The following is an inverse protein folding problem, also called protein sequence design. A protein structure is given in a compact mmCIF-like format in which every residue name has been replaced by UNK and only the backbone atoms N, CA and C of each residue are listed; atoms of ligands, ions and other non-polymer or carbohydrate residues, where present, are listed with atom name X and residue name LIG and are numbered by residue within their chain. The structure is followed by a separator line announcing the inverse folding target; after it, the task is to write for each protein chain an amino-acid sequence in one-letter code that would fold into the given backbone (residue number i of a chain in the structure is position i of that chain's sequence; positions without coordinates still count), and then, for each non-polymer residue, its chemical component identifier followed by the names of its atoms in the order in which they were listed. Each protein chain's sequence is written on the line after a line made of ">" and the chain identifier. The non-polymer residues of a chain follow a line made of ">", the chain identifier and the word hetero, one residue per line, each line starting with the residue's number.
data_IF_947828488917
#
_entry.id   IF_947828488917
#
_cell.length_a   1.000
_cell.length_b   1.000
_cell.length_c   1.000
_cell.angle_alpha   90.00
_cell.angle_beta   90.00
_cell.angle_gamma   90.00
#
_symmetry.space_group_name_H-M   'P 1'
#
loop_
_entity.id
_entity.type
_entity.pdbx_description
1 polymer ?
#
# COMPACT_ATOMS: atom_id res chain seq x y z
N UNK A 1 10.49 20.67 -33.93
CA UNK A 1 10.60 19.40 -33.16
C UNK A 1 9.73 19.97 -31.96
N UNK A 2 8.85 18.83 -31.30
CA UNK A 2 7.83 18.81 -30.12
C UNK A 2 8.81 18.35 -28.97
N UNK A 3 8.82 19.94 -27.96
CA UNK A 3 9.97 19.39 -26.78
C UNK A 3 9.12 17.62 -26.27
N UNK A 4 9.95 17.26 -26.47
CA UNK A 4 9.40 15.92 -25.10
C UNK A 4 8.62 16.63 -23.71
N UNK A 5 8.06 16.11 -23.46
CA UNK A 5 7.11 16.41 -21.78
C UNK A 5 7.98 15.64 -20.78
N UNK A 6 8.88 14.44 -21.05
CA UNK A 6 10.08 13.54 -20.47
C UNK A 6 10.75 14.52 -19.55
N UNK A 7 11.25 14.48 -18.13
CA UNK A 7 12.47 15.51 -18.30
C UNK A 7 13.64 14.56 -18.56
N UNK A 8 14.76 15.45 -18.89
CA UNK A 8 15.95 15.02 -19.28
C UNK A 8 16.54 14.35 -18.31
N UNK A 9 17.62 13.51 -18.75
CA UNK A 9 18.25 12.57 -17.62
C UNK A 9 19.10 12.85 -17.27
N UNK A 10 19.52 13.12 -15.59
CA UNK A 10 20.30 13.92 -14.62
C UNK A 10 21.23 13.63 -15.55
N UNK A 11 22.48 15.03 -15.20
CA UNK A 11 24.06 14.75 -15.68
C UNK A 11 24.89 15.03 -14.43
N UNK A 12 26.14 14.98 -15.04
CA UNK A 12 27.51 15.13 -13.78
C UNK A 12 26.63 16.04 -12.43
N UNK A 13 26.51 17.50 -13.07
CA UNK A 13 26.40 18.53 -11.63
C UNK A 13 25.23 17.71 -11.09
N UNK A 14 24.01 17.39 -11.31
CA UNK A 14 23.01 16.54 -10.81
C UNK A 14 22.98 15.62 -9.72
N UNK A 15 24.02 14.65 -10.08
CA UNK A 15 24.57 14.06 -9.68
C UNK A 15 25.76 14.34 -8.38
N UNK A 16 26.39 14.84 -8.62
CA UNK A 16 27.49 15.98 -7.78
C UNK A 16 27.07 16.44 -6.28
N UNK A 17 25.51 16.83 -6.21
CA UNK A 17 25.05 17.43 -4.88
C UNK A 17 24.20 16.03 -4.25
N UNK A 18 24.73 14.77 -4.91
CA UNK A 18 23.89 13.77 -4.22
C UNK A 18 24.77 12.94 -2.85
N UNK A 19 24.58 13.69 -1.30
CA UNK A 19 25.61 13.14 -0.85
C UNK A 19 25.22 11.92 -0.28
N UNK A 20 26.39 10.56 -0.05
CA UNK A 20 26.46 9.31 0.12
C UNK A 20 25.44 9.40 1.81
N UNK A 21 23.86 8.17 1.28
CA UNK A 21 23.31 8.22 2.01
C UNK A 21 23.84 6.89 3.68
N UNK A 22 23.31 7.70 4.78
CA UNK A 22 23.88 6.37 5.53
C UNK A 22 23.33 4.99 5.45
N UNK A 23 24.18 4.18 5.19
CA UNK A 23 24.11 2.58 5.40
C UNK A 23 23.86 2.22 6.30
N UNK A 24 23.62 2.45 7.30
CA UNK A 24 23.59 1.85 8.51
C UNK A 24 22.35 0.99 8.41
N UNK A 25 21.32 1.63 7.58
CA UNK A 25 20.21 0.21 8.02
C UNK A 25 20.13 -0.95 6.80
N UNK A 26 21.79 -1.20 6.42
CA UNK A 26 22.06 -2.29 5.90
C UNK A 26 21.94 -3.25 6.94
N UNK A 27 22.77 -3.06 8.44
CA UNK A 27 23.06 -4.25 9.38
C UNK A 27 21.30 -4.76 9.84
N UNK A 28 20.39 -3.77 8.97
CA UNK A 28 19.19 -4.50 10.14
C UNK A 28 19.09 -6.08 10.11
N UNK A 29 18.67 -6.45 10.78
CA UNK A 29 18.02 -8.17 10.59
C UNK A 29 16.64 -8.45 10.93
N UNK A 30 15.88 -7.47 11.24
CA UNK A 30 14.27 -7.51 10.87
C UNK A 30 13.87 -6.68 9.97
N UNK A 31 12.95 -7.34 9.04
CA UNK A 31 12.46 -5.88 8.06
C UNK A 31 11.65 -5.72 7.84
N UNK A 32 10.34 -6.09 9.52
CA UNK A 32 9.25 -4.95 10.10
C UNK A 32 9.92 -4.08 10.44
N UNK A 33 10.82 -4.15 11.58
CA UNK A 33 11.59 -2.61 12.28
C UNK A 33 12.43 -1.87 11.47
N UNK A 34 12.87 -2.57 10.54
CA UNK A 34 13.46 -1.69 9.38
C UNK A 34 12.35 -0.55 8.43
N UNK A 35 11.22 -1.20 8.39
CA UNK A 35 9.59 -0.85 7.50
C UNK A 35 9.44 0.10 8.79
N UNK A 36 9.21 0.03 9.68
CA UNK A 36 8.36 0.93 10.18
C UNK A 36 9.52 2.15 10.91
N UNK A 37 11.20 2.12 10.61
CA UNK A 37 11.59 3.02 11.20
C UNK A 37 11.49 4.09 9.57
N UNK A 38 11.78 3.25 8.78
CA UNK A 38 11.88 3.93 7.31
C UNK A 38 10.48 4.44 7.24
N UNK A 39 8.98 4.20 8.01
CA UNK A 39 8.16 4.92 7.48
C UNK A 39 7.53 5.48 8.32
N UNK A 40 8.51 5.87 9.79
CA UNK A 40 7.98 6.82 10.78
C UNK A 40 9.51 8.12 9.95
N UNK A 41 10.07 7.86 9.72
CA UNK A 41 10.90 9.09 8.77
C UNK A 41 10.06 9.87 7.68
N UNK A 42 9.85 8.94 7.18
CA UNK A 42 9.10 9.09 5.73
C UNK A 42 7.80 10.24 6.18
N UNK A 43 6.80 9.87 7.38
CA UNK A 43 5.53 10.44 8.17
C UNK A 43 6.38 11.90 8.22
N UNK A 44 7.76 12.25 8.56
CA UNK A 44 7.81 13.52 8.77
C UNK A 44 8.40 14.55 8.09
N UNK A 45 8.12 13.71 7.33
CA UNK A 45 9.38 14.57 5.51
C UNK A 45 8.38 14.44 3.92
N UNK A 46 7.47 13.36 4.51
CA UNK A 46 6.14 13.40 3.17
C UNK A 46 4.96 14.37 3.03
N UNK A 47 4.62 15.32 2.18
CA UNK A 47 3.79 16.06 2.37
C UNK A 47 2.20 15.68 2.97
N UNK A 48 1.95 14.45 2.59
CA UNK A 48 0.71 14.04 3.09
C UNK A 48 1.25 12.07 2.83
N UNK A 49 0.27 11.55 3.52
CA UNK A 49 0.55 10.11 3.25
C UNK A 49 1.36 9.04 2.90
N UNK A 50 2.08 9.34 3.84
CA UNK A 50 4.06 8.45 3.99
C UNK A 50 3.12 6.69 3.97
N UNK A 51 1.97 6.62 4.63
CA UNK A 51 1.37 4.81 4.74
C UNK A 51 0.78 4.57 3.13
N UNK A 52 0.23 5.68 2.20
CA UNK A 52 0.38 5.47 0.64
C UNK A 52 1.14 4.70 -0.07
N UNK A 53 0.38 3.17 -0.74
CA UNK A 53 1.31 1.78 -1.04
C UNK A 53 0.07 1.43 -2.45
N UNK A 54 1.14 0.98 -3.04
CA UNK A 54 0.46 0.52 -4.50
C UNK A 54 0.36 -0.77 -4.10
N UNK A 55 -1.12 -1.42 -4.48
CA UNK A 55 -1.02 -2.94 -4.28
C UNK A 55 -1.47 -3.58 -5.45
N UNK A 56 -0.41 -3.77 -5.92
CA UNK A 56 -0.97 -5.21 -7.35
C UNK A 56 -1.25 -6.14 -7.03
N UNK A 57 -2.38 -6.45 -7.55
CA UNK A 57 -3.12 -7.96 -7.93
C UNK A 57 -3.44 -8.50 -9.24
N UNK A 58 -3.67 -9.43 -9.39
CA UNK A 58 -3.43 -9.90 -11.02
C UNK A 58 -5.31 -10.79 -10.99
N UNK A 59 -5.51 -10.52 -12.26
CA UNK A 59 -6.66 -11.47 -12.39
C UNK A 59 -6.83 -13.10 -12.87
N UNK A 60 -7.94 -13.44 -13.23
CA UNK A 60 -8.10 -14.53 -13.63
C UNK A 60 -7.49 -15.34 -14.85
N UNK A 61 -7.27 -13.81 -15.43
CA UNK A 61 -6.49 -14.52 -17.10
C UNK A 61 -4.61 -14.26 -16.81
N UNK A 62 -4.07 -14.13 -15.07
CA UNK A 62 -3.16 -13.25 -15.46
C UNK A 62 -2.35 -11.88 -15.35
N UNK A 63 -3.52 -11.22 -16.13
CA UNK A 63 -3.32 -9.50 -15.91
C UNK A 63 -3.18 -9.18 -14.90
N UNK A 64 -1.59 -8.37 -14.52
CA UNK A 64 -1.54 -7.67 -13.24
C UNK A 64 -2.16 -6.36 -13.34
N UNK A 65 -2.58 -5.69 -12.15
CA UNK A 65 -3.89 -4.87 -12.39
C UNK A 65 -2.91 -4.21 -10.72
N UNK A 66 -3.24 -2.70 -10.82
CA UNK A 66 -2.47 -1.58 -9.52
C UNK A 66 -3.58 -0.58 -9.37
N UNK A 67 -3.33 -0.50 -7.65
CA UNK A 67 -4.03 1.04 -7.21
C UNK A 67 -3.32 1.59 -5.95
N UNK A 68 -3.71 2.33 -6.14
CA UNK A 68 -3.20 2.83 -4.56
C UNK A 68 -4.24 3.01 -3.80
N UNK A 69 -3.81 2.57 -1.93
CA UNK A 69 -4.62 2.09 -0.67
C UNK A 69 -3.68 2.43 0.23
N UNK A 70 -4.17 2.93 2.02
CA UNK A 70 -3.15 2.98 2.63
C UNK A 70 -3.23 2.18 3.31
N UNK A 71 -2.19 2.11 3.99
CA UNK A 71 -1.29 1.18 4.86
C UNK A 71 -2.26 1.12 6.53
N UNK A 72 -2.90 0.75 6.88
CA UNK A 72 -3.56 0.42 7.99
C UNK A 72 -2.53 0.04 9.22
N UNK A 73 -2.39 -0.98 9.09
CA UNK A 73 -1.51 -1.60 10.64
C UNK A 73 -0.27 -2.36 9.75
N UNK A 74 0.43 -2.79 10.65
CA UNK A 74 1.70 -3.77 10.30
C UNK A 74 2.22 -4.14 11.90
N UNK A 75 2.53 -5.28 11.65
CA UNK A 75 3.18 -6.00 12.38
C UNK A 75 3.85 -7.44 12.53
N UNK A 76 4.39 -8.05 13.11
CA UNK A 76 5.50 -9.54 12.58
C UNK A 76 4.30 -10.45 11.62
N UNK A 77 3.36 -10.35 11.80
CA UNK A 77 2.07 -11.24 10.70
C UNK A 77 1.75 -10.70 9.35
N UNK A 78 2.67 -9.17 8.81
CA UNK A 78 2.60 -8.49 8.31
C UNK A 78 1.58 -7.36 8.17
N UNK A 79 1.47 -7.09 6.56
CA UNK A 79 0.57 -5.17 6.34
C UNK A 79 -0.73 -5.19 6.06
N UNK A 80 -1.32 -4.66 6.81
CA UNK A 80 -2.81 -4.64 6.86
C UNK A 80 -3.38 -3.41 5.82
N UNK A 81 -4.04 -3.46 5.32
CA UNK A 81 -5.05 -2.84 4.34
C UNK A 81 -6.77 -2.81 4.58
N UNK A 82 -7.32 -2.08 4.54
CA UNK A 82 -8.98 -2.44 4.83
C UNK A 82 -9.40 -1.97 2.90
N UNK A 83 -11.08 -2.99 2.22
CA UNK A 83 -11.42 -2.52 0.98
C UNK A 83 -12.99 -3.16 0.95
N UNK A 84 -13.28 -2.91 0.15
CA UNK A 84 -14.63 -3.73 -0.39
C UNK A 84 -13.73 -4.89 -1.39
N UNK A 85 -14.45 -5.81 -1.08
CA UNK A 85 -14.12 -7.23 -1.37
C UNK A 85 -15.05 -7.57 -2.65
N UNK A 86 -15.72 -6.63 -3.10
CA UNK A 86 -16.40 -6.97 -4.36
C UNK A 86 -15.55 -6.05 -5.71
N UNK A 87 -15.07 -5.36 -5.38
CA UNK A 87 -14.25 -4.25 -6.05
C UNK A 87 -13.18 -5.34 -6.73
N UNK A 88 -12.41 -5.09 -7.70
CA UNK A 88 -11.96 -5.38 -8.87
C UNK A 88 -10.69 -6.40 -7.62
N UNK A 89 -9.67 -5.53 -7.18
CA UNK A 89 -8.80 -5.87 -6.49
C UNK A 89 -9.82 -6.97 -5.02
N UNK A 90 -10.64 -6.61 -5.05
CA UNK A 90 -11.48 -7.48 -3.85
C UNK A 90 -11.55 -8.68 -4.27
N UNK A 91 -12.17 -9.13 -5.72
CA UNK A 91 -12.52 -10.36 -6.88
C UNK A 91 -10.56 -10.98 -6.72
N UNK A 92 -10.36 -10.12 -7.47
CA UNK A 92 -8.51 -10.44 -7.67
C UNK A 92 -8.07 -11.34 -6.58
N UNK A 93 -8.20 -10.80 -5.25
CA UNK A 93 -7.63 -11.32 -3.93
C UNK A 93 -8.24 -12.58 -3.83
N UNK A 94 -9.81 -12.86 -4.10
CA UNK A 94 -10.12 -13.97 -3.82
C UNK A 94 -10.04 -14.91 -5.19
N UNK A 95 -9.76 -14.93 -5.84
CA UNK A 95 -9.11 -15.65 -7.05
C UNK A 95 -7.75 -16.01 -6.64
N UNK A 96 -6.52 -15.34 -6.59
CA UNK A 96 -5.35 -15.09 -6.78
C UNK A 96 -4.59 -14.71 -5.25
N UNK A 97 -4.58 -14.77 -3.81
CA UNK A 97 -4.04 -14.17 -3.08
C UNK A 97 -2.46 -13.82 -3.27
N UNK A 98 -1.83 -14.07 -4.51
CA UNK A 98 -0.84 -13.61 -4.54
C UNK A 98 -0.77 -11.68 -5.13
N UNK A 99 0.45 -11.02 -4.33
CA UNK A 99 0.14 -9.53 -3.72
C UNK A 99 1.26 -9.48 -3.90
N UNK A 100 1.44 -8.08 -4.13
CA UNK A 100 2.92 -6.82 -4.06
C UNK A 100 2.10 -5.67 -3.45
N UNK A 101 2.89 -5.22 -3.23
CA UNK A 101 3.05 -3.76 -2.44
C UNK A 101 4.02 -2.95 -2.85
N UNK A 102 3.89 -1.68 -2.89
CA UNK A 102 4.91 -0.58 -2.98
C UNK A 102 4.98 0.72 -2.73
N UNK A 103 6.05 1.20 -1.85
CA UNK A 103 6.07 2.45 -1.24
C UNK A 103 7.04 3.01 -1.35
N UNK A 104 7.12 4.25 -1.91
CA UNK A 104 7.93 4.82 -2.52
C UNK A 104 7.93 6.77 -1.88
N UNK A 105 8.80 6.56 -1.37
CA UNK A 105 8.83 8.10 -0.47
C UNK A 105 9.89 8.87 -1.13
N UNK A 106 9.67 10.26 -1.83
CA UNK A 106 9.87 11.35 -2.59
C UNK A 106 11.10 11.74 -2.24
N UNK A 107 10.57 12.09 -0.82
CA UNK A 107 11.79 12.99 0.28
C UNK A 107 12.68 12.78 0.60
N UNK A 108 12.47 11.12 0.82
CA UNK A 108 13.61 10.40 1.49
C UNK A 108 14.56 9.64 0.26
N UNK A 109 14.08 9.92 -1.07
CA UNK A 109 14.42 8.92 -2.11
C UNK A 109 14.47 7.30 -1.79
N UNK A 110 13.68 6.91 -1.21
CA UNK A 110 13.08 5.62 -0.78
C UNK A 110 12.18 4.57 -1.00
N UNK A 111 12.61 3.56 -1.61
CA UNK A 111 11.20 3.22 -1.96
C UNK A 111 11.59 1.32 -1.13
N UNK A 112 10.68 0.85 -0.65
CA UNK A 112 10.01 -0.29 -0.49
C UNK A 112 9.05 -1.33 -1.31
N UNK A 113 9.81 -2.29 -1.99
CA UNK A 113 8.87 -3.80 -2.04
C UNK A 113 8.61 -4.63 -1.56
N UNK A 114 7.20 -5.33 -1.04
CA UNK A 114 6.55 -6.01 -0.54
C UNK A 114 6.11 -7.24 -1.31
N UNK A 115 6.36 -8.56 -1.22
CA UNK A 115 5.86 -10.07 -2.15
C UNK A 115 5.30 -10.71 -1.44
N UNK A 116 3.84 -11.30 -0.91
CA UNK A 116 3.65 -12.17 -0.63
C UNK A 116 2.21 -12.71 -0.99
N UNK A 117 1.31 -13.29 0.11
CA UNK A 117 0.01 -13.48 0.24
C UNK A 117 -0.46 -12.64 0.88
N UNK A 118 -1.68 -12.44 0.51
CA UNK A 118 -2.70 -11.73 1.36
C UNK A 118 -4.10 -12.90 2.12
N UNK A 119 -4.23 -12.83 3.06
CA UNK A 119 -5.33 -13.12 3.82
C UNK A 119 -6.72 -12.26 4.62
N UNK A 120 -7.85 -12.75 4.57
CA UNK A 120 -8.95 -11.88 5.38
C UNK A 120 -8.18 -12.07 6.50
N UNK A 121 -8.21 -10.39 7.10
CA UNK A 121 -8.07 -10.59 8.44
C UNK A 121 -9.31 -10.61 9.57
N UNK A 122 -9.31 -11.42 10.53
CA UNK A 122 -10.23 -11.44 11.62
C UNK A 122 -11.43 -10.24 11.57
N UNK A 123 -12.79 -10.79 12.13
CA UNK A 123 -13.83 -10.36 12.05
C UNK A 123 -14.02 -9.08 12.87
N UNK A 124 -13.63 -9.95 14.06
CA UNK A 124 -12.95 -8.35 14.93
C UNK A 124 -12.31 -7.27 15.30
N UNK A 125 -11.03 -7.49 14.04
CA UNK A 125 -10.28 -6.92 14.10
C UNK A 125 -10.67 -5.79 12.60
N UNK A 126 -11.50 -6.25 11.84
CA UNK A 126 -12.18 -5.48 11.01
C UNK A 126 -13.56 -4.89 10.93
N UNK A 127 -13.83 -4.84 12.38
CA UNK A 127 -15.42 -4.34 12.95
C UNK A 127 -14.61 -3.14 13.69
N UNK A 128 -13.91 -3.57 14.55
CA UNK A 128 -13.01 -2.46 15.09
C UNK A 128 -12.00 -1.54 14.59
N UNK A 129 -11.44 -1.31 13.65
CA UNK A 129 -11.29 -0.55 12.89
C UNK A 129 -12.51 0.23 11.93
N UNK A 130 -13.27 -0.43 11.43
CA UNK A 130 -14.14 -0.22 10.93
C UNK A 130 -15.07 1.04 11.75
N UNK A 131 -15.40 0.52 12.64
CA UNK A 131 -15.45 1.40 14.22
C UNK A 131 -15.16 2.96 14.27
N UNK A 132 -13.96 3.07 14.45
CA UNK A 132 -12.17 4.05 14.30
C UNK A 132 -12.72 5.22 13.09
N UNK A 133 -13.78 4.42 11.86
CA UNK A 133 -13.35 5.63 10.85
C UNK A 133 -14.68 6.33 11.15
N UNK A 134 -14.45 7.70 10.91
CA UNK A 134 -15.50 8.95 10.24
C UNK A 134 -16.69 8.19 9.99
N UNK A 135 -17.78 8.73 10.96
CA UNK A 135 -19.23 8.91 10.20
C UNK A 135 -19.33 8.29 8.97
N UNK A 136 -19.03 9.30 8.20
CA UNK A 136 -19.38 9.86 6.60
C UNK A 136 -18.78 9.00 5.71
N UNK A 137 -16.89 8.24 6.29
CA UNK A 137 -16.15 7.20 5.63
C UNK A 137 -17.20 6.17 6.09
N UNK A 138 -18.16 5.60 6.80
CA UNK A 138 -18.41 4.61 6.88
C UNK A 138 -19.39 4.55 6.14
N UNK A 139 -20.76 5.20 5.98
CA UNK A 139 -21.68 5.55 5.32
C UNK A 139 -21.12 5.14 4.06
N UNK A 140 -20.09 6.04 3.58
CA UNK A 140 -19.70 5.95 2.03
C UNK A 140 -19.22 4.23 1.56
N UNK A 141 -18.98 3.77 2.52
CA UNK A 141 -18.57 2.06 2.32
C UNK A 141 -19.85 1.46 2.17
N UNK A 142 -20.63 1.99 2.71
CA UNK A 142 -22.22 1.22 2.48
C UNK A 142 -22.70 1.86 1.19
N UNK A 143 -22.56 3.20 0.55
CA UNK A 143 -23.17 3.59 -0.67
C UNK A 143 -22.75 3.39 -1.74
N UNK A 144 -21.12 2.91 -1.61
CA UNK A 144 -20.75 3.15 -2.92
C UNK A 144 -20.46 1.61 -3.23
N UNK A 145 -21.01 1.07 -4.40
CA UNK A 145 -20.72 -0.40 -5.36
C UNK A 145 -19.28 -0.05 -5.73
N UNK A 146 -17.91 -0.39 -5.11
CA UNK A 146 -17.01 0.32 -5.68
C UNK A 146 -16.32 -0.97 -7.18
N UNK A 147 -15.71 0.03 -7.49
CA UNK A 147 -15.13 -0.57 -9.26
C UNK A 147 -16.31 -1.02 -10.03
N UNK A 148 -17.91 -0.61 -9.66
CA UNK A 148 -19.26 -0.99 -11.04
C UNK A 148 -19.09 0.09 -11.49
N UNK A 149 -19.68 0.48 -12.76
CA UNK A 149 -20.16 1.19 -13.47
C UNK A 149 -21.03 2.28 -13.03
N UNK A 150 -21.30 3.45 -13.14
CA UNK A 150 -21.94 4.26 -12.19
C UNK A 150 -22.27 4.90 -13.89
N UNK A 151 -23.90 5.80 -13.41
CA UNK A 151 -24.32 6.55 -14.96
C UNK A 151 -23.88 7.83 -14.59
N UNK A 152 -24.15 8.61 -13.42
CA UNK A 152 -23.61 9.82 -13.01
C UNK A 152 -23.01 10.17 -11.57
N UNK A 153 -22.44 11.64 -11.37
CA UNK A 153 -22.08 11.58 -10.11
C UNK A 153 -23.54 12.03 -9.24
N UNK A 154 -24.16 12.21 -10.23
CA UNK A 154 -25.91 12.57 -9.02
C UNK A 154 -26.46 11.20 -8.35
N UNK A 155 -26.21 10.10 -9.39
CA UNK A 155 -26.72 9.22 -8.69
C UNK A 155 -25.84 8.68 -7.88
N UNK A 156 -24.34 8.49 -7.67
CA UNK A 156 -23.95 8.50 -6.37
C UNK A 156 -23.82 9.29 -5.28
N UNK A 157 -24.28 10.52 -5.38
CA UNK A 157 -25.02 11.36 -4.59
C UNK A 157 -26.19 11.26 -3.71
N UNK A 158 -27.23 10.76 -4.49
CA UNK A 158 -28.42 9.67 -4.35
C UNK A 158 -28.47 8.60 -3.45
N UNK A 159 -27.46 7.90 -3.40
CA UNK A 159 -26.88 6.57 -2.83
C UNK A 159 -26.66 6.77 -1.25
N UNK A 160 -25.87 7.95 -1.47
CA UNK A 160 -25.03 8.15 -0.71
C UNK A 160 -26.19 9.29 0.60
N UNK A 161 -26.89 9.91 -0.30
CA UNK A 161 -27.64 10.61 1.09
C UNK A 161 -28.61 9.29 1.34
N UNK A 162 -29.98 8.35 0.74
CA UNK A 162 -30.61 7.25 1.03
C UNK A 162 -29.82 6.76 2.13
N UNK A 163 -28.33 6.55 1.88
CA UNK A 163 -27.96 5.20 2.91
C UNK A 163 -27.48 6.31 4.24
N UNK A 164 -27.42 7.57 4.10
CA UNK A 164 -27.20 8.23 5.44
C UNK A 164 -28.54 8.85 5.87
N UNK A 165 -29.70 8.53 5.74
CA UNK A 165 -31.11 8.71 5.96
C UNK A 165 -31.54 7.59 6.30
N UNK A 166 -30.81 6.00 5.77
CA UNK A 166 -31.33 5.16 6.49
C UNK A 166 -30.15 4.72 7.85
N UNK A 167 -29.12 4.99 8.44
CA UNK A 167 -28.76 4.92 9.54
C UNK A 167 -28.92 6.51 10.32
N UNK A 168 -29.44 7.48 9.82
CA UNK A 168 -29.84 8.35 11.01
C UNK A 168 -30.27 8.66 11.89
N UNK A 169 -29.57 8.81 13.00
CA UNK A 169 -29.36 8.57 14.77
C UNK A 169 -29.22 7.34 14.77
N UNK A 170 -28.53 6.55 14.34
CA UNK A 170 -28.27 4.85 14.69
C UNK A 170 -26.45 4.54 14.45
N UNK A 171 -26.02 3.70 15.16
CA UNK A 171 -24.95 3.51 14.43
C UNK A 171 -24.58 2.56 12.99
N UNK A 172 -23.31 3.20 12.55
CA UNK A 172 -23.29 2.42 11.15
C UNK A 172 -22.36 1.06 11.63
N UNK A 173 -23.06 -0.01 11.42
CA UNK A 173 -22.23 -1.16 11.37
C UNK A 173 -20.77 -1.44 9.92
N UNK A 174 -20.37 -2.10 9.94
CA UNK A 174 -19.68 -2.64 9.22
C UNK A 174 -20.64 -3.69 7.74
N UNK A 175 -20.53 -3.21 6.87
CA UNK A 175 -20.89 -4.10 5.89
C UNK A 175 -20.07 -5.29 5.29
N UNK A 176 -20.88 -6.25 4.96
CA UNK A 176 -20.42 -7.67 4.84
C UNK A 176 -19.32 -7.85 3.84
N UNK A 177 -19.38 -7.01 2.71
CA UNK A 177 -18.26 -6.71 1.65
C UNK A 177 -17.37 -5.83 2.18
N UNK A 178 -16.70 -5.41 3.20
CA UNK A 178 -16.08 -4.48 3.57
C UNK A 178 -14.86 -5.49 4.39
N UNK A 179 -14.04 -5.53 4.26
CA UNK A 179 -12.68 -6.69 4.92
C UNK A 179 -11.60 -6.20 5.02
N UNK A 180 -10.68 -6.45 5.73
CA UNK A 180 -9.45 -6.18 5.85
C UNK A 180 -8.65 -7.30 5.70
N UNK A 181 -7.32 -7.23 4.90
CA UNK A 181 -6.86 -7.87 4.04
C UNK A 181 -5.34 -7.68 4.60
N UNK A 182 -4.49 -8.72 5.08
CA UNK A 182 -3.33 -8.73 6.06
C UNK A 182 -2.36 -9.83 4.77
N UNK A 183 -1.27 -8.92 4.35
CA UNK A 183 -0.53 -9.20 3.34
C UNK A 183 1.02 -9.73 4.31
N UNK A 184 0.78 -11.73 4.11
CA UNK A 184 2.13 -12.06 5.15
C UNK A 184 3.10 -12.10 3.92
N UNK A 185 4.80 -11.38 4.43
CA UNK A 185 5.52 -11.11 3.25
C UNK A 185 6.28 -12.70 3.23
N UNK A 186 6.30 -12.43 2.13
CA UNK A 186 7.62 -13.65 1.84
C UNK A 186 8.93 -13.08 1.16
N UNK A 187 8.70 -12.05 0.85
CA UNK A 187 9.69 -11.51 0.14
C UNK A 187 9.92 -9.40 0.73
N UNK A 188 10.75 -9.26 1.24
CA UNK A 188 10.67 -7.75 1.10
C UNK A 188 11.82 -6.80 0.79
N UNK A 189 12.17 -5.70 -0.20
CA UNK A 189 13.17 -5.21 -0.37
C UNK A 189 12.89 -4.14 -0.18
N UNK A 190 14.08 -3.55 0.22
CA UNK A 190 14.47 -1.95 0.17
C UNK A 190 15.35 -1.40 -0.41
N UNK A 191 15.04 0.13 -1.16
CA UNK A 191 15.71 0.07 -2.23
C UNK A 191 16.10 1.95 -1.71
N UNK A 192 17.40 2.42 -1.42
CA UNK A 192 18.13 3.70 -1.50
C UNK A 192 18.46 4.27 -2.46
N UNK A 193 18.52 5.53 -3.12
CA UNK A 193 18.89 6.43 -4.33
C UNK A 193 20.10 6.40 -3.75
N UNK A 194 21.06 6.18 -4.90
CA UNK A 194 22.22 6.19 -5.17
C UNK A 194 22.76 6.92 -6.35
N UNK A 195 24.35 7.90 -5.85
CA UNK A 195 24.67 8.76 -7.11
C UNK A 195 24.99 7.59 -8.78
N UNK A 196 24.57 8.15 -9.55
CA UNK A 196 24.86 7.25 -11.23
C UNK A 196 23.61 6.31 -11.34
N UNK A 197 22.66 6.43 -10.98
CA UNK A 197 21.87 4.97 -10.40
C UNK A 197 22.39 3.64 -9.97
N UNK A 198 23.67 3.95 -8.91
CA UNK A 198 24.10 2.75 -8.32
C UNK A 198 23.69 2.74 -6.98
N UNK A 199 22.22 2.59 -7.27
CA UNK A 199 21.72 2.10 -5.81
C UNK A 199 21.98 1.54 -4.53
N UNK A 200 21.66 0.97 -3.53
CA UNK A 200 21.76 0.91 -2.48
C UNK A 200 20.32 -0.16 -2.51
N UNK A 201 20.72 -1.65 -2.33
CA UNK A 201 19.44 -2.37 -2.23
C UNK A 201 19.90 -4.03 -1.18
N UNK A 202 18.87 -3.51 -0.04
CA UNK A 202 19.02 -5.07 0.80
C UNK A 202 17.43 -5.64 0.32
N UNK A 203 17.76 -6.90 -0.08
CA UNK A 203 16.40 -7.69 0.14
C UNK A 203 16.30 -9.09 1.62
N UNK A 204 15.32 -8.99 2.15
CA UNK A 204 15.27 -9.74 2.98
C UNK A 204 13.50 -11.20 1.89
N UNK A 205 14.33 -12.17 2.37
CA UNK A 205 13.53 -13.77 1.95
C UNK A 205 13.06 -14.56 3.17
N UNK A 206 12.02 -14.69 3.02
CA UNK A 206 11.45 -15.54 4.48
C UNK A 206 11.45 -16.87 3.71
N UNK A 207 12.04 -17.77 4.74
CA UNK A 207 12.44 -18.93 4.83
C UNK A 207 11.66 -20.05 5.96
N UNK A 208 12.08 -21.75 6.11
CA UNK A 208 10.98 -22.04 7.09
C UNK A 208 12.19 -21.85 8.42
N UNK A 209 13.59 -21.22 8.06
CA UNK A 209 14.09 -20.63 9.50
C UNK A 209 14.19 -19.35 9.94
N UNK A 210 13.32 -18.26 8.82
CA UNK A 210 13.29 -17.00 9.55
C UNK A 210 13.80 -16.58 8.48
N UNK A 211 14.17 -15.11 8.22
CA UNK A 211 14.32 -14.10 7.32
C UNK A 211 15.98 -13.87 7.05
N UNK A 212 16.07 -14.68 5.62
CA UNK A 212 17.40 -14.30 5.14
C UNK A 212 17.55 -13.28 4.45
N UNK A 213 18.86 -12.58 4.76
CA UNK A 213 19.37 -11.03 4.20
C UNK A 213 20.41 -10.93 3.12
N UNK A 214 20.10 -10.65 1.90
CA UNK A 214 21.33 -10.33 0.99
C UNK A 214 21.14 -8.91 0.46
N UNK A 215 22.09 -8.44 -0.20
CA UNK A 215 22.15 -7.35 -0.88
C UNK A 215 22.17 -7.67 -2.57
N UNK A 216 21.61 -6.45 -3.16
CA UNK A 216 21.20 -6.88 -4.62
C UNK A 216 22.26 -5.85 -5.41
N UNK A 217 22.22 -6.25 -6.81
CA UNK A 217 22.87 -5.08 -7.85
C UNK A 217 22.18 -4.04 -7.92
N UNK A 218 22.50 -2.83 -8.16
CA UNK A 218 21.09 -1.64 -8.69
C UNK A 218 20.77 -2.30 -9.91
#
# INVERSE_FOLDING_TARGET
>A
MSKSIIPSTPNEKDYASSQSSDLGWIDSKDPVSLFSNWLSEAIVTEINDANAMSVATVDKNGMPDVRVVLLKDIDHRGFVFYSNSESNKGQQLSFSNKVALGFHWKSKKRQVRVRGTAEVVASIEADAYFASRARGSRISAWASHQSRPVKDRETMMNELNETEARFEGTSVPRPNHWLGWRVKPEYIEFWQDGAYRFHDRLAFSMTSDGWVKGRLYP
#
